data_IF_470174734561
#
_entry.id   IF_470174734561
#
_cell.length_a   1.000
_cell.length_b   1.000
_cell.length_c   1.000
_cell.angle_alpha   90.00
_cell.angle_beta   90.00
_cell.angle_gamma   90.00
#
_symmetry.space_group_name_H-M   'P 1'
#
loop_
_entity.id
_entity.type
_entity.pdbx_description
1 polymer ?
#
# COMPACT_ATOMS: atom_id res chain seq x y z
N UNK A 1 -4.81 33.04 18.49
CA UNK A 1 -4.94 32.41 16.93
C UNK A 1 -5.17 31.03 17.20
N UNK A 2 -6.71 31.11 17.18
CA UNK A 2 -7.51 30.94 16.56
C UNK A 2 -7.32 30.80 15.35
N UNK A 3 -6.72 28.94 14.81
CA UNK A 3 -7.04 28.64 13.59
C UNK A 3 -6.73 26.85 13.83
N UNK A 4 -6.89 26.41 14.82
CA UNK A 4 -7.04 24.65 15.01
C UNK A 4 -8.33 24.30 15.61
N UNK A 5 -9.24 24.63 15.51
CA UNK A 5 -10.45 24.39 16.39
C UNK A 5 -11.74 23.55 15.18
N UNK A 6 -11.04 23.61 13.93
CA UNK A 6 -12.65 23.35 12.79
C UNK A 6 -12.24 21.53 12.62
N UNK A 7 -11.18 20.79 12.88
CA UNK A 7 -11.52 19.54 12.80
C UNK A 7 -11.70 18.86 13.53
N UNK A 8 -11.28 19.18 15.39
CA UNK A 8 -11.91 18.19 16.42
C UNK A 8 -13.52 18.49 16.45
N UNK A 9 -14.47 19.63 15.66
CA UNK A 9 -15.34 19.51 16.09
C UNK A 9 -16.39 18.57 15.20
N UNK A 10 -16.11 18.06 14.64
CA UNK A 10 -16.90 17.04 13.42
C UNK A 10 -16.73 15.55 14.22
N UNK A 11 -15.67 15.27 15.17
CA UNK A 11 -15.44 13.76 15.60
C UNK A 11 -16.40 13.44 17.01
N UNK A 12 -16.40 14.90 17.55
CA UNK A 12 -16.95 15.09 18.87
C UNK A 12 -18.67 14.81 19.15
N UNK A 13 -19.09 15.31 18.00
CA UNK A 13 -20.69 15.23 18.04
C UNK A 13 -21.17 13.62 17.83
N UNK A 14 -20.89 12.56 17.86
CA UNK A 14 -21.39 11.42 18.41
C UNK A 14 -21.55 10.20 18.93
N UNK A 15 -20.93 11.28 20.29
CA UNK A 15 -20.94 10.44 21.71
C UNK A 15 -21.60 11.39 22.37
N UNK A 16 -22.90 11.27 22.54
CA UNK A 16 -24.00 11.34 23.88
C UNK A 16 -25.30 11.74 23.17
N UNK A 17 -25.70 11.02 23.51
CA UNK A 17 -27.47 10.93 23.60
C UNK A 17 -28.17 9.57 24.04
N UNK A 18 -28.54 9.55 25.20
CA UNK A 18 -29.18 8.74 26.30
C UNK A 18 -29.62 9.65 27.31
N UNK A 19 -31.20 9.88 27.32
CA UNK A 19 -31.88 10.14 27.82
C UNK A 19 -33.07 10.22 27.66
N UNK A 20 -34.32 9.71 28.04
CA UNK A 20 -35.46 10.08 27.18
C UNK A 20 -36.43 10.82 28.04
N UNK A 21 -37.67 11.32 27.28
CA UNK A 21 -38.57 12.36 27.53
C UNK A 21 -39.04 13.33 27.38
N UNK A 22 -40.03 14.74 26.88
CA UNK A 22 -41.17 13.81 26.46
C UNK A 22 -41.38 14.21 25.41
N UNK A 23 -42.57 14.48 24.40
CA UNK A 23 -43.51 14.90 23.42
C UNK A 23 -43.53 16.29 22.93
N UNK A 24 -42.80 17.01 22.01
CA UNK A 24 -43.19 18.38 22.00
C UNK A 24 -43.29 18.29 20.12
N UNK A 25 -44.67 18.84 19.76
CA UNK A 25 -44.84 19.10 18.11
C UNK A 25 -43.96 19.85 18.02
N UNK A 26 -43.01 20.24 17.59
CA UNK A 26 -41.84 21.05 16.49
C UNK A 26 -42.22 20.36 15.47
N UNK A 27 -41.76 21.10 13.73
CA UNK A 27 -41.70 20.92 12.85
C UNK A 27 -40.59 20.24 11.98
N UNK A 28 -40.44 19.04 11.97
CA UNK A 28 -39.65 18.14 11.76
C UNK A 28 -39.18 18.80 10.32
N UNK A 29 -37.65 18.99 10.47
CA UNK A 29 -36.86 20.05 9.82
C UNK A 29 -36.16 18.66 8.79
N UNK A 30 -37.43 17.76 8.24
CA UNK A 30 -36.70 16.39 7.92
C UNK A 30 -35.42 15.65 7.18
N UNK A 31 -34.33 15.88 7.91
CA UNK A 31 -33.59 15.31 7.03
C UNK A 31 -32.57 14.22 8.14
N UNK A 32 -32.61 13.08 8.28
CA UNK A 32 -31.41 12.72 8.84
C UNK A 32 -30.39 11.98 8.78
N UNK A 33 -29.09 12.77 9.49
CA UNK A 33 -28.02 13.13 8.64
C UNK A 33 -27.17 11.26 8.26
N UNK A 34 -28.23 10.24 8.51
CA UNK A 34 -27.79 9.22 8.25
C UNK A 34 -28.60 8.71 6.91
N UNK A 35 -29.29 9.87 6.33
CA UNK A 35 -29.40 9.49 4.98
C UNK A 35 -28.37 9.47 4.11
N UNK A 36 -27.55 10.49 4.59
CA UNK A 36 -26.63 11.14 3.65
C UNK A 36 -24.88 10.62 4.01
N UNK A 37 -24.93 10.34 5.13
CA UNK A 37 -23.53 10.00 5.72
C UNK A 37 -23.82 8.67 6.62
N UNK A 38 -22.49 7.60 6.41
CA UNK A 38 -22.34 5.85 6.60
C UNK A 38 -22.31 5.81 7.71
N UNK A 39 -22.71 5.01 8.63
CA UNK A 39 -21.99 4.89 9.84
C UNK A 39 -20.45 4.14 9.94
N UNK A 40 -19.32 5.18 10.52
CA UNK A 40 -18.18 5.20 10.50
C UNK A 40 -17.71 3.25 10.59
N UNK A 41 -16.62 3.10 9.91
CA UNK A 41 -16.11 1.61 10.08
C UNK A 41 -14.43 2.10 10.87
N UNK A 42 -14.01 1.89 11.84
CA UNK A 42 -13.26 1.98 12.18
C UNK A 42 -12.39 0.79 12.91
N UNK A 43 -11.24 0.76 11.64
CA UNK A 43 -10.44 -0.70 12.34
C UNK A 43 -8.82 -0.24 12.21
N UNK A 44 -8.36 -1.58 12.74
CA UNK A 44 -6.96 -1.27 12.60
C UNK A 44 -6.16 -2.77 12.48
N UNK A 45 -4.99 -3.14 12.53
CA UNK A 45 -3.94 -3.66 13.06
C UNK A 45 -2.49 -3.49 13.43
N UNK A 46 -2.22 -4.39 14.21
CA UNK A 46 -1.01 -4.40 14.46
C UNK A 46 -0.14 -5.66 14.06
N UNK A 47 1.23 -5.06 13.81
CA UNK A 47 2.60 -5.99 13.35
C UNK A 47 3.88 -6.03 13.88
N UNK A 48 3.83 -6.94 14.94
CA UNK A 48 5.21 -7.25 15.59
C UNK A 48 6.16 -8.16 14.99
N UNK A 49 7.16 -8.06 15.13
CA UNK A 49 8.62 -8.44 13.95
C UNK A 49 9.70 -8.78 14.82
N UNK A 50 10.03 -10.04 15.17
CA UNK A 50 11.59 -10.59 15.05
C UNK A 50 12.40 -11.25 14.13
N UNK A 51 13.41 -9.78 13.61
CA UNK A 51 14.61 -10.35 12.43
C UNK A 51 15.79 -10.87 13.39
N UNK A 52 16.07 -11.79 13.08
CA UNK A 52 17.75 -12.58 12.83
C UNK A 52 18.55 -12.51 11.64
N UNK A 53 19.82 -11.93 11.70
CA UNK A 53 20.34 -11.96 10.32
C UNK A 53 22.41 -12.55 10.94
N UNK A 54 22.96 -13.17 10.12
CA UNK A 54 24.24 -13.80 10.62
C UNK A 54 25.12 -12.86 9.77
N UNK A 55 24.98 -12.10 9.11
CA UNK A 55 25.99 -11.07 8.51
C UNK A 55 26.64 -10.43 8.88
N UNK A 56 28.19 -10.57 8.95
CA UNK A 56 29.36 -10.12 9.16
C UNK A 56 29.15 -8.37 9.39
N UNK A 57 29.42 -8.05 10.55
CA UNK A 57 29.54 -6.19 11.30
C UNK A 57 28.00 -6.04 10.89
N UNK A 58 27.18 -7.12 10.78
CA UNK A 58 25.75 -5.91 11.13
C UNK A 58 25.43 -5.41 12.37
N UNK A 59 25.78 -4.54 12.53
CA UNK A 59 25.95 -4.07 13.64
C UNK A 59 24.13 -3.83 13.93
N UNK A 60 23.38 -4.06 14.75
CA UNK A 60 21.80 -4.14 14.12
C UNK A 60 21.09 -4.88 13.26
N UNK A 61 19.76 -5.83 13.53
CA UNK A 61 19.15 -6.51 12.56
C UNK A 61 18.99 -7.74 13.72
N UNK A 62 19.27 -8.07 14.62
CA UNK A 62 18.30 -9.38 15.60
C UNK A 62 17.52 -8.42 16.42
N UNK A 63 16.30 -8.72 16.45
CA UNK A 63 15.51 -8.87 17.92
C UNK A 63 14.23 -8.34 17.61
N UNK A 64 13.47 -8.05 18.36
CA UNK A 64 11.97 -7.39 18.65
C UNK A 64 12.11 -5.80 17.82
N UNK A 65 10.90 -5.78 17.23
CA UNK A 65 10.84 -4.38 16.55
C UNK A 65 9.02 -4.58 16.76
N UNK A 66 8.31 -3.50 16.85
CA UNK A 66 6.98 -2.56 16.54
C UNK A 66 6.70 -2.58 15.13
N UNK A 67 6.88 -3.41 14.26
CA UNK A 67 6.63 -2.98 12.64
C UNK A 67 6.02 -2.21 12.20
N UNK A 68 4.81 -2.13 12.91
CA UNK A 68 4.01 -1.06 12.47
C UNK A 68 2.32 -1.32 13.44
N UNK A 69 1.69 -0.55 13.81
CA UNK A 69 0.24 -0.37 14.57
C UNK A 69 -0.31 1.24 13.64
N UNK A 70 -1.64 0.60 12.77
CA UNK A 70 -2.31 1.16 12.15
C UNK A 70 -3.94 1.41 12.50
N UNK A 71 -4.22 2.73 12.52
CA UNK A 71 -5.57 2.60 12.42
C UNK A 71 -6.45 3.54 11.33
N UNK A 72 -7.31 2.93 11.24
CA UNK A 72 -8.41 3.83 9.84
C UNK A 72 -9.25 4.26 10.47
N UNK A 73 -10.22 5.35 9.88
CA UNK A 73 -11.32 5.53 9.62
C UNK A 73 -11.83 5.46 8.28
N UNK A 74 -13.24 4.65 7.78
CA UNK A 74 -13.82 4.58 6.35
C UNK A 74 -15.23 5.11 6.51
N UNK A 75 -15.38 5.91 5.36
CA UNK A 75 -17.27 6.29 5.49
C UNK A 75 -17.99 6.60 4.03
N UNK A 76 -18.85 6.61 3.61
CA UNK A 76 -19.18 7.59 2.98
C UNK A 76 -20.28 8.53 3.72
N UNK A 77 -20.05 9.72 2.54
CA UNK A 77 -20.89 10.61 2.21
C UNK A 77 -21.60 11.40 1.29
N UNK A 78 -23.20 11.85 1.55
CA UNK A 78 -23.68 12.03 0.17
C UNK A 78 -23.59 10.96 -0.74
N UNK A 79 -23.74 9.64 0.01
CA UNK A 79 -23.99 8.60 -0.92
C UNK A 79 -23.01 8.21 -1.64
N UNK A 80 -22.03 9.07 -2.52
CA UNK A 80 -21.29 9.02 -3.29
C UNK A 80 -20.23 9.19 -3.03
N UNK A 81 -19.89 10.08 -2.08
CA UNK A 81 -18.33 10.13 -1.87
C UNK A 81 -17.73 9.63 -0.63
N UNK A 82 -16.75 8.29 -0.91
CA UNK A 82 -16.21 7.78 -0.01
C UNK A 82 -15.09 8.77 0.45
N UNK A 83 -14.50 7.97 1.74
CA UNK A 83 -13.52 8.97 2.90
C UNK A 83 -12.55 8.15 3.23
N UNK A 84 -11.53 8.16 3.25
CA UNK A 84 -10.72 7.29 4.62
C UNK A 84 -9.69 8.56 5.44
N UNK A 85 -9.22 8.12 6.22
CA UNK A 85 -8.44 8.58 7.43
C UNK A 85 -8.01 7.60 8.06
N UNK A 86 -6.40 7.71 7.63
CA UNK A 86 -5.44 6.48 8.35
C UNK A 86 -4.02 6.80 9.15
N UNK A 87 -3.90 6.35 10.46
CA UNK A 87 -2.68 6.62 10.61
C UNK A 87 -1.98 5.70 11.02
N UNK A 88 -0.69 5.65 11.39
CA UNK A 88 0.50 4.51 11.70
C UNK A 88 1.04 4.98 12.58
N UNK A 89 2.01 3.75 13.62
CA UNK A 89 3.24 4.36 14.06
C UNK A 89 4.15 3.18 14.18
N UNK A 90 5.08 3.26 13.69
CA UNK A 90 6.68 2.48 13.38
C UNK A 90 7.47 2.60 14.64
N UNK A 91 7.57 1.78 15.83
CA UNK A 91 8.54 2.34 16.94
C UNK A 91 8.74 3.27 17.59
N UNK A 92 6.95 4.02 17.60
CA UNK A 92 6.99 5.74 17.69
C UNK A 92 6.90 6.69 16.76
N UNK A 93 7.32 6.17 15.42
CA UNK A 93 7.50 7.42 14.61
C UNK A 93 6.07 7.68 13.90
N UNK A 94 4.99 8.53 14.40
CA UNK A 94 4.09 8.78 13.59
C UNK A 94 3.94 9.21 12.08
N UNK A 95 3.14 8.74 11.73
CA UNK A 95 2.77 8.86 9.86
C UNK A 95 1.06 9.25 9.76
N UNK A 96 0.39 10.25 8.87
CA UNK A 96 -0.25 10.04 8.57
C UNK A 96 -0.53 9.39 7.09
N UNK A 97 -1.06 8.38 6.94
CA UNK A 97 -0.99 7.88 5.70
C UNK A 97 -2.00 8.13 4.72
N UNK A 98 -3.19 7.83 4.85
CA UNK A 98 -3.71 7.72 3.83
C UNK A 98 -5.04 9.09 4.41
N UNK A 99 -5.44 10.11 3.36
CA UNK A 99 -6.33 11.30 4.26
C UNK A 99 -6.83 11.51 3.06
N UNK A 100 -8.05 10.92 2.27
CA UNK A 100 -8.80 11.11 1.18
C UNK A 100 -10.12 10.93 0.61
N UNK A 101 -10.37 11.58 -0.14
CA UNK A 101 -12.24 11.60 -0.60
C UNK A 101 -12.13 11.39 -1.89
N UNK A 102 -13.25 10.24 -2.16
CA UNK A 102 -13.23 9.76 -3.56
C UNK A 102 -14.72 9.43 -4.19
N UNK A 103 -14.89 10.03 -5.10
CA UNK A 103 -16.45 10.31 -5.85
C UNK A 103 -16.50 9.25 -6.69
N UNK A 104 -17.60 8.15 -6.18
CA UNK A 104 -17.36 6.87 -6.96
C UNK A 104 -18.86 6.65 -7.33
N UNK A 105 -19.83 7.90 -7.78
CA UNK A 105 -21.00 7.61 -8.45
C UNK A 105 -21.01 6.62 -10.11
N UNK A 106 -19.88 6.68 -10.19
CA UNK A 106 -19.79 6.13 -11.48
C UNK A 106 -18.32 5.02 -11.52
N UNK A 107 -18.87 3.96 -11.74
CA UNK A 107 -17.71 2.78 -11.15
C UNK A 107 -16.55 2.88 -12.67
N UNK A 108 -16.61 3.24 -13.80
CA UNK A 108 -16.25 3.53 -14.55
C UNK A 108 -15.34 4.74 -14.92
N UNK A 109 -15.77 5.56 -13.89
CA UNK A 109 -14.87 7.27 -13.34
C UNK A 109 -15.37 7.82 -12.55
N UNK A 110 -14.18 6.94 -11.33
CA UNK A 110 -14.10 7.80 -9.79
C UNK A 110 -12.66 8.51 -10.06
N UNK A 111 -13.13 10.14 -9.16
CA UNK A 111 -12.57 10.57 -8.91
C UNK A 111 -12.08 10.88 -7.69
N UNK A 112 -10.75 10.63 -7.47
CA UNK A 112 -10.02 10.99 -5.94
C UNK A 112 -8.91 11.29 -5.55
N UNK A 113 -8.91 12.43 -4.86
CA UNK A 113 -8.62 13.83 -4.05
C UNK A 113 -7.83 13.77 -2.74
N UNK A 114 -6.76 14.01 -2.14
CA UNK A 114 -6.11 13.97 -0.91
C UNK A 114 -4.93 13.05 -0.71
N UNK A 115 -4.56 12.53 0.03
CA UNK A 115 -3.14 11.99 0.30
C UNK A 115 -3.28 10.54 0.01
N UNK A 116 -2.37 9.67 -0.61
CA UNK A 116 -3.06 7.76 -0.93
C UNK A 116 -1.74 7.62 -1.51
N UNK A 117 -2.01 6.57 -1.94
CA UNK A 117 -0.87 5.54 -2.75
C UNK A 117 -0.94 5.52 -4.15
N UNK A 118 0.62 5.94 -4.52
CA UNK A 118 0.25 6.65 -5.83
C UNK A 118 0.38 4.72 -7.01
N UNK A 119 -0.42 5.37 -8.08
CA UNK A 119 -0.83 4.19 -9.00
C UNK A 119 0.08 3.50 -9.34
N UNK A 120 1.48 3.12 -8.87
CA UNK A 120 2.45 2.52 -9.64
C UNK A 120 2.92 0.91 -8.87
N UNK A 121 2.70 -0.12 -9.96
CA UNK A 121 2.91 -1.82 -9.84
C UNK A 121 1.80 -2.39 -8.97
N UNK A 122 1.60 -3.76 -8.85
CA UNK A 122 0.58 -4.29 -8.21
C UNK A 122 0.84 -4.09 -6.45
N UNK A 123 2.06 -4.36 -6.23
CA UNK A 123 2.50 -5.00 -4.60
C UNK A 123 1.76 -3.72 -3.78
N UNK A 124 2.22 -2.36 -4.87
CA UNK A 124 2.39 -0.75 -3.92
C UNK A 124 0.68 -0.70 -3.32
N UNK A 125 -0.21 -0.84 -3.88
CA UNK A 125 -1.77 -0.41 -3.06
C UNK A 125 -1.73 -1.44 -2.01
N UNK A 126 -1.31 -2.84 -2.14
CA UNK A 126 -1.90 -3.98 -1.19
C UNK A 126 -2.17 -3.23 0.31
N UNK A 127 -2.54 -4.07 1.14
CA UNK A 127 -2.78 -3.70 2.80
C UNK A 127 -1.30 -4.70 2.88
N UNK A 128 -0.95 -4.24 4.18
CA UNK A 128 0.19 -5.10 4.55
C UNK A 128 0.22 -6.90 5.20
N UNK A 129 -1.17 -6.78 5.06
CA UNK A 129 -1.88 -7.62 5.89
C UNK A 129 -1.61 -8.96 4.85
N UNK A 130 -2.04 -8.50 3.48
CA UNK A 130 -2.19 -9.21 2.30
C UNK A 130 -0.98 -9.35 1.55
N UNK A 131 0.35 -8.52 1.68
CA UNK A 131 1.42 -9.26 1.29
C UNK A 131 1.81 -10.71 1.67
N UNK A 132 2.55 -11.86 1.16
CA UNK A 132 2.47 -12.80 1.28
C UNK A 132 4.11 -13.34 1.43
N UNK A 133 4.67 -12.05 2.13
CA UNK A 133 5.81 -11.68 2.63
C UNK A 133 6.01 -11.29 3.57
N UNK A 134 7.12 -10.91 4.83
CA UNK A 134 7.47 -10.36 6.21
C UNK A 134 8.10 -8.95 5.64
N UNK A 135 8.00 -8.55 4.45
CA UNK A 135 8.41 -7.10 3.55
C UNK A 135 7.88 -6.79 2.25
N UNK A 136 7.41 -5.61 1.83
CA UNK A 136 7.46 -5.51 0.26
C UNK A 136 8.71 -5.52 -0.08
N UNK A 137 8.40 -6.26 -1.63
CA UNK A 137 9.37 -6.24 -2.51
C UNK A 137 10.39 -5.04 -2.58
N UNK A 138 11.94 -5.41 -3.28
CA UNK A 138 12.47 -4.54 -3.41
C UNK A 138 12.10 -3.51 -4.37
N UNK A 139 11.59 -4.20 -5.65
CA UNK A 139 11.05 -3.32 -6.52
C UNK A 139 9.60 -1.94 -5.92
N UNK A 140 8.79 -2.63 -4.71
CA UNK A 140 7.98 -1.78 -4.28
C UNK A 140 8.91 -0.71 -3.42
N UNK A 141 9.65 -1.20 -2.99
CA UNK A 141 10.62 -0.05 -1.76
C UNK A 141 11.40 0.49 -2.36
N UNK A 142 12.14 0.20 -3.92
CA UNK A 142 13.14 0.94 -4.41
C UNK A 142 12.10 1.89 -5.48
N UNK A 143 11.77 1.60 -5.83
CA UNK A 143 10.77 2.09 -7.19
C UNK A 143 9.54 3.03 -7.16
N UNK A 144 8.78 3.09 -6.03
CA UNK A 144 7.83 3.49 -5.55
C UNK A 144 7.91 4.77 -4.26
N UNK A 145 8.98 4.73 -4.33
CA UNK A 145 9.58 5.53 -3.21
C UNK A 145 9.68 7.05 -4.02
N UNK A 146 10.18 7.87 -2.85
CA UNK A 146 11.20 9.63 -3.29
C UNK A 146 12.10 9.49 -3.45
N UNK A 147 12.14 10.82 -4.12
CA UNK A 147 13.78 11.51 -4.61
C UNK A 147 15.04 10.82 -3.43
N UNK A 148 16.10 10.97 -3.95
CA UNK A 148 17.44 10.92 -3.22
C UNK A 148 17.73 10.46 -2.11
N UNK A 149 18.00 8.94 -1.41
CA UNK A 149 18.31 8.96 -0.14
C UNK A 149 16.64 9.09 0.42
N UNK A 150 15.34 9.26 0.62
CA UNK A 150 13.83 9.42 1.11
C UNK A 150 14.01 7.64 0.49
N UNK A 151 14.37 6.61 1.89
CA UNK A 151 13.84 4.97 1.86
C UNK A 151 12.54 5.07 2.16
N UNK A 152 11.79 3.87 2.26
CA UNK A 152 10.48 3.69 1.96
C UNK A 152 9.45 4.30 2.77
N UNK A 153 10.09 5.47 4.11
CA UNK A 153 9.04 5.78 4.59
C UNK A 153 7.84 6.07 4.30
N UNK A 154 7.60 6.89 3.47
CA UNK A 154 6.30 7.04 2.24
C UNK A 154 5.74 6.20 2.22
N UNK A 155 5.85 4.78 2.32
CA UNK A 155 4.98 3.33 1.58
C UNK A 155 4.59 3.99 0.34
N UNK A 156 5.13 4.59 -0.47
CA UNK A 156 4.37 5.50 -1.93
C UNK A 156 3.65 6.15 -1.42
N UNK A 157 3.21 6.87 -0.66
CA UNK A 157 2.18 7.86 -1.04
C UNK A 157 2.68 9.61 -1.01
N UNK A 158 2.09 10.12 -1.70
CA UNK A 158 1.72 11.59 -2.33
C UNK A 158 0.02 12.40 -2.08
N UNK A 159 0.18 13.53 -1.88
CA UNK A 159 -0.77 14.30 -2.12
C UNK A 159 -1.25 14.74 -3.92
N UNK A 160 -2.52 14.33 -4.26
CA UNK A 160 -2.68 14.45 -5.61
C UNK A 160 -4.45 14.29 -5.43
N UNK A 161 -4.45 14.09 -7.42
CA UNK A 161 -5.82 13.94 -7.53
C UNK A 161 -5.70 13.02 -8.84
N UNK A 162 -6.52 11.72 -8.67
CA UNK A 162 -6.89 10.43 -9.86
C UNK A 162 -8.15 10.27 -10.21
N UNK A 163 -7.99 9.66 -11.43
CA UNK A 163 -9.32 9.66 -11.87
C UNK A 163 -9.04 8.10 -12.18
N UNK A 164 -9.88 7.08 -11.86
CA UNK A 164 -9.96 5.62 -12.26
C UNK A 164 -10.96 4.81 -12.67
N UNK A 165 -10.93 3.45 -13.11
CA UNK A 165 -12.48 2.97 -12.92
C UNK A 165 -12.22 1.52 -13.69
N UNK A 166 -13.29 1.49 -13.60
CA UNK A 166 -13.31 -0.35 -14.12
C UNK A 166 -14.28 -0.43 -15.59
N UNK A 167 -13.72 -1.07 -16.37
CA UNK A 167 -14.68 -1.37 -17.90
C UNK A 167 -14.81 -2.32 -18.39
N UNK A 168 -15.75 -2.86 -18.87
CA UNK A 168 -16.29 -4.23 -19.75
C UNK A 168 -16.44 -5.63 -19.11
N UNK A 169 -17.25 -5.28 -19.02
CA UNK A 169 -17.67 -6.43 -18.28
C UNK A 169 -17.68 -8.00 -19.05
N UNK A 170 -17.33 -9.07 -19.06
CA UNK A 170 -16.99 -10.16 -19.22
C UNK A 170 -16.96 -11.17 -18.41
N UNK A 171 -17.34 -12.75 -19.35
CA UNK A 171 -17.15 -14.13 -19.07
C UNK A 171 -18.81 -14.16 -18.09
N UNK A 172 -19.04 -15.50 -17.66
CA UNK A 172 -19.82 -15.75 -17.09
C UNK A 172 -20.42 -15.40 -15.59
N UNK A 173 -18.99 -14.82 -15.28
CA UNK A 173 -18.71 -14.57 -13.53
C UNK A 173 -18.89 -13.04 -13.49
N UNK A 174 -18.92 -12.35 -14.62
CA UNK A 174 -18.79 -10.48 -14.57
C UNK A 174 -18.28 -9.69 -14.01
N UNK A 175 -16.84 -10.95 -14.41
CA UNK A 175 -15.57 -9.44 -13.82
C UNK A 175 -15.13 -8.25 -15.02
N UNK A 176 -14.49 -7.69 -14.27
CA UNK A 176 -13.94 -5.93 -15.49
C UNK A 176 -12.89 -6.68 -15.93
N UNK A 177 -13.21 -6.57 -17.24
CA UNK A 177 -11.44 -6.65 -18.42
C UNK A 177 -10.56 -5.38 -18.22
N UNK A 178 -11.07 -4.81 -18.38
CA UNK A 178 -10.02 -3.14 -17.62
C UNK A 178 -10.35 -2.48 -16.25
N UNK A 179 -9.04 -2.53 -15.55
CA UNK A 179 -8.90 -0.77 -14.85
C UNK A 179 -7.77 -0.68 -15.08
N UNK A 180 -8.44 1.09 -15.16
CA UNK A 180 -7.04 1.83 -15.29
C UNK A 180 -6.98 3.31 -14.04
N UNK A 181 -5.86 4.01 -13.81
CA UNK A 181 -5.82 4.90 -12.99
C UNK A 181 -4.59 6.41 -13.81
N UNK A 182 -5.12 7.04 -13.94
CA UNK A 182 -4.04 7.86 -13.98
C UNK A 182 -4.64 9.30 -13.02
N UNK A 183 -3.36 10.18 -12.89
CA UNK A 183 -3.21 11.24 -12.26
C UNK A 183 -2.17 11.86 -11.83
N UNK A 184 -2.20 12.80 -11.03
CA UNK A 184 -1.36 14.00 -11.23
C UNK A 184 -0.99 14.47 -9.36
N UNK A 185 0.10 14.03 -9.02
CA UNK A 185 1.01 14.14 -7.52
C UNK A 185 1.81 15.68 -7.37
N UNK A 186 1.90 15.74 -6.35
CA UNK A 186 2.93 16.97 -6.18
C UNK A 186 4.33 16.63 -6.19
N UNK A 187 4.70 15.29 -5.96
CA UNK A 187 5.99 15.15 -6.18
C UNK A 187 6.94 14.88 -5.00
N UNK A 188 6.62 15.48 -4.33
CA UNK A 188 7.28 15.55 -2.69
C UNK A 188 7.21 14.46 -2.02
N UNK A 189 6.25 13.65 -1.90
CA UNK A 189 5.96 12.62 -1.49
C UNK A 189 5.10 12.67 -0.07
N UNK A 190 5.03 12.18 0.66
CA UNK A 190 4.12 11.51 2.23
C UNK A 190 4.26 13.39 3.40
N UNK A 191 3.17 13.25 3.34
CA UNK A 191 2.99 14.59 4.48
C UNK A 191 3.66 16.07 4.03
N UNK A 192 3.65 16.07 2.50
CA UNK A 192 4.56 17.62 2.34
C UNK A 192 3.67 18.06 1.48
N UNK A 193 3.67 19.72 1.02
CA UNK A 193 3.20 20.36 0.32
C UNK A 193 3.95 20.63 -0.87
N UNK A 194 3.29 21.28 -1.76
CA UNK A 194 4.37 21.54 -2.79
C UNK A 194 5.01 22.51 -2.37
N UNK A 195 6.33 22.29 -3.07
CA UNK A 195 7.82 22.63 -2.95
C UNK A 195 8.14 23.49 -4.01
N UNK A 196 8.50 23.05 -5.10
CA UNK A 196 8.69 23.38 -6.68
C UNK A 196 8.01 23.90 -7.52
N UNK A 197 6.63 23.33 -7.83
CA UNK A 197 5.35 23.00 -8.78
C UNK A 197 5.37 22.52 -9.67
N UNK A 198 6.56 21.54 -9.61
CA UNK A 198 6.31 20.18 -10.07
C UNK A 198 5.66 19.52 -10.13
N UNK A 199 5.38 18.65 -10.70
CA UNK A 199 4.04 17.28 -10.46
C UNK A 199 4.66 16.32 -11.39
N UNK A 200 4.38 15.43 -10.65
CA UNK A 200 4.01 13.78 -10.89
C UNK A 200 3.08 13.28 -11.69
N UNK A 201 3.26 12.61 -12.88
CA UNK A 201 1.99 12.05 -13.65
C UNK A 201 2.54 10.85 -13.92
N UNK A 202 1.22 9.92 -13.02
CA UNK A 202 1.52 8.16 -13.10
C UNK A 202 0.19 7.89 -13.38
N UNK A 203 0.41 6.68 -14.75
CA UNK A 203 -0.81 6.44 -14.49
C UNK A 203 -0.69 4.77 -14.70
N UNK A 204 -1.97 3.64 -14.79
CA UNK A 204 -1.53 2.44 -14.87
C UNK A 204 -3.18 2.00 -15.59
N UNK A 205 -2.44 1.05 -16.54
CA UNK A 205 -3.54 0.42 -17.38
C UNK A 205 -3.61 -1.85 -16.86
N UNK A 206 -4.71 -2.20 -16.38
CA UNK A 206 -4.33 -3.44 -16.14
C UNK A 206 -5.99 -4.10 -16.90
N UNK A 207 -5.32 -4.76 -17.70
CA UNK A 207 -5.76 -6.49 -18.51
C UNK A 207 -6.29 -7.73 -17.77
N UNK A 208 -7.04 -7.75 -16.92
CA UNK A 208 -8.22 -9.06 -16.53
C UNK A 208 -8.78 -10.05 -17.10
N UNK A 209 -8.11 -10.74 -18.01
CA UNK A 209 -8.35 -12.05 -18.73
C UNK A 209 -9.45 -12.98 -18.65
N UNK A 210 -8.85 -13.36 -17.44
CA UNK A 210 -10.11 -14.72 -16.60
C UNK A 210 -9.91 -14.04 -15.32
N UNK A 211 -11.02 -14.10 -14.32
CA UNK A 211 -11.02 -13.89 -13.33
C UNK A 211 -9.79 -14.38 -12.41
N UNK A 212 -9.43 -13.11 -11.68
CA UNK A 212 -8.10 -13.15 -10.88
C UNK A 212 -6.66 -12.98 -11.26
N UNK A 213 -6.54 -13.12 -12.62
CA UNK A 213 -5.29 -13.25 -13.89
C UNK A 213 -5.38 -11.55 -13.96
N UNK A 214 -4.39 -10.61 -13.71
CA UNK A 214 -4.18 -9.13 -13.92
C UNK A 214 -2.83 -9.11 -14.67
N UNK A 215 -2.68 -8.68 -15.95
CA UNK A 215 -1.42 -8.04 -16.47
C UNK A 215 -1.31 -6.47 -16.31
N UNK A 216 -0.63 -5.21 -16.40
CA UNK A 216 -0.62 -4.39 -15.54
C UNK A 216 0.72 -3.87 -16.46
N UNK A 217 0.59 -2.73 -16.84
CA UNK A 217 1.35 -1.75 -17.37
C UNK A 217 1.52 -0.41 -16.39
N UNK A 218 2.68 0.14 -15.92
CA UNK A 218 2.71 1.22 -15.05
C UNK A 218 3.80 2.33 -15.22
N UNK A 219 3.28 3.55 -15.51
CA UNK A 219 3.89 4.28 -16.17
C UNK A 219 3.90 5.51 -15.04
N UNK A 220 5.26 6.44 -15.17
CA UNK A 220 5.76 7.43 -14.04
C UNK A 220 6.38 8.48 -14.81
N UNK A 221 5.99 10.13 -15.13
CA UNK A 221 6.82 10.75 -15.32
C UNK A 221 6.93 12.36 -14.51
N UNK A 222 7.62 12.67 -13.83
CA UNK A 222 7.90 13.41 -12.99
C UNK A 222 9.16 14.72 -13.09
N UNK A 223 9.32 15.76 -12.26
CA UNK A 223 10.25 16.36 -11.97
C UNK A 223 10.33 16.64 -10.87
N UNK A 224 11.27 16.35 -9.91
CA UNK A 224 11.68 17.23 -8.73
C UNK A 224 13.35 17.95 -8.17
N UNK A 225 12.94 19.14 -7.60
CA UNK A 225 14.23 19.64 -7.70
C UNK A 225 15.26 20.21 -8.71
N UNK A 226 14.46 20.30 -9.90
CA UNK A 226 14.97 20.53 -11.64
C UNK A 226 15.57 18.96 -11.86
N UNK A 227 15.62 17.80 -11.24
CA UNK A 227 16.36 16.62 -11.68
C UNK A 227 14.57 16.02 -12.31
N UNK A 228 14.85 14.86 -13.50
CA UNK A 228 13.58 14.54 -13.99
C UNK A 228 13.89 13.12 -13.14
N UNK A 229 12.60 12.80 -13.60
CA UNK A 229 12.25 11.22 -12.84
C UNK A 229 11.10 10.37 -13.67
N UNK A 230 11.64 9.67 -14.41
CA UNK A 230 10.83 8.80 -15.11
C UNK A 230 10.70 7.37 -14.72
N UNK A 231 9.64 6.86 -14.77
CA UNK A 231 9.50 5.04 -14.24
C UNK A 231 9.06 4.63 -14.80
N UNK A 232 8.81 3.04 -15.68
CA UNK A 232 7.93 1.90 -16.02
C UNK A 232 8.09 0.51 -15.36
N UNK A 233 7.02 0.04 -15.31
CA UNK A 233 7.22 -1.65 -14.97
C UNK A 233 5.75 -2.09 -15.76
N UNK A 234 6.23 -3.54 -15.76
CA UNK A 234 5.16 -4.23 -15.68
C UNK A 234 5.11 -5.58 -14.56
N UNK A 235 3.88 -5.61 -14.88
CA UNK A 235 3.18 -7.18 -13.63
C UNK A 235 2.40 -7.97 -14.44
N UNK A 236 2.44 -9.08 -13.61
CA UNK A 236 1.40 -9.84 -13.58
C UNK A 236 0.49 -10.13 -12.25
N UNK A 237 -0.10 -10.51 -12.15
CA UNK A 237 -0.57 -11.13 -10.60
C UNK A 237 -2.11 -12.04 -11.15
N UNK A 238 -2.09 -12.84 -10.36
CA UNK A 238 -3.09 -14.05 -9.99
C UNK A 238 -3.29 -14.41 -8.46
N UNK A 239 -4.35 -14.30 -8.41
CA UNK A 239 -5.12 -14.73 -7.35
C UNK A 239 -6.19 -15.45 -7.08
N UNK A 240 -6.61 -16.61 -6.87
CA UNK A 240 -7.53 -17.45 -6.83
C UNK A 240 -8.51 -17.46 -4.76
N UNK A 241 -9.61 -17.77 -4.95
CA UNK A 241 -11.03 -18.23 -3.87
C UNK A 241 -10.07 -19.43 -3.01
N UNK A 242 -9.21 -20.04 -3.56
CA UNK A 242 -8.79 -21.19 -2.84
C UNK A 242 -7.30 -21.02 -2.23
N UNK A 243 -7.19 -19.85 -2.39
CA UNK A 243 -6.07 -19.21 -1.71
C UNK A 243 -4.02 -19.39 -2.30
N UNK A 244 -4.48 -19.54 -3.49
CA UNK A 244 -3.45 -19.95 -4.79
C UNK A 244 -2.73 -18.28 -4.95
N UNK A 245 -1.95 -17.79 -4.96
CA UNK A 245 -1.43 -16.25 -5.12
C UNK A 245 0.21 -16.56 -5.99
N UNK A 246 -0.21 -15.80 -7.01
CA UNK A 246 0.92 -15.76 -8.07
C UNK A 246 1.57 -14.03 -8.61
N UNK A 247 2.57 -13.67 -8.11
CA UNK A 247 2.69 -12.26 -8.70
C UNK A 247 4.33 -11.89 -9.09
N UNK A 248 4.13 -11.21 -10.36
CA UNK A 248 5.49 -10.69 -10.52
C UNK A 248 5.53 -9.66 -11.19
N UNK A 249 6.38 -8.40 -10.84
CA UNK A 249 6.85 -7.49 -11.64
C UNK A 249 8.23 -6.82 -11.34
N UNK A 250 8.78 -5.93 -12.85
CA UNK A 250 9.46 -5.51 -12.95
C UNK A 250 9.39 -4.21 -13.33
N UNK A 251 10.44 -2.99 -13.25
CA UNK A 251 10.55 -1.78 -13.52
C UNK A 251 11.55 -1.44 -13.77
N UNK A 252 11.78 -0.27 -14.38
CA UNK A 252 12.84 0.57 -14.32
C UNK A 252 12.42 1.72 -13.76
N UNK A 253 13.37 2.67 -13.22
CA UNK A 253 13.66 4.49 -12.67
C UNK A 253 14.82 4.70 -12.87
N UNK A 254 14.56 5.64 -14.02
CA UNK A 254 15.51 6.78 -14.21
C UNK A 254 15.37 7.77 -13.84
N UNK A 255 16.23 8.28 -12.92
CA UNK A 255 16.39 9.56 -11.99
C UNK A 255 17.97 10.29 -12.63
N UNK A 256 17.61 11.64 -13.06
CA UNK A 256 18.73 12.45 -12.91
C UNK A 256 20.23 12.28 -12.32
N UNK A 257 21.52 11.51 -12.97
CA UNK A 257 22.66 10.69 -12.85
C UNK A 257 22.32 9.64 -12.11
N UNK A 258 21.01 8.80 -12.15
CA UNK A 258 20.69 7.90 -11.33
C UNK A 258 19.72 6.31 -12.44
N UNK A 259 20.00 4.82 -12.45
CA UNK A 259 18.98 4.39 -13.28
C UNK A 259 19.35 3.25 -12.24
N UNK A 260 18.66 2.49 -11.65
CA UNK A 260 18.19 1.37 -11.48
C UNK A 260 16.79 0.71 -12.03
N UNK A 261 17.20 -0.42 -11.52
CA UNK A 261 16.08 -1.57 -11.77
C UNK A 261 15.66 -2.63 -10.85
N UNK A 262 14.30 -3.15 -10.92
CA UNK A 262 14.19 -4.21 -9.69
C UNK A 262 13.35 -5.27 -10.73
N UNK A 263 13.11 -6.46 -10.05
CA UNK A 263 12.31 -6.98 -9.82
C UNK A 263 12.40 -8.10 -8.83
N UNK A 264 10.90 -8.67 -8.95
CA UNK A 264 10.45 -9.84 -8.04
C UNK A 264 9.14 -11.16 -8.81
N UNK A 265 9.28 -12.39 -8.29
CA UNK A 265 7.84 -12.93 -8.27
C UNK A 265 8.18 -13.43 -6.90
N UNK A 266 6.70 -13.96 -6.28
CA UNK A 266 6.36 -15.02 -5.37
C UNK A 266 4.98 -15.53 -5.92
N UNK A 267 4.94 -16.86 -5.42
CA UNK A 267 4.48 -17.81 -5.86
C UNK A 267 3.54 -18.19 -4.19
N UNK A 268 2.48 -18.26 -3.82
CA UNK A 268 1.73 -18.79 -2.86
C UNK A 268 0.89 -20.22 -2.78
N UNK A 269 1.10 -21.25 -2.28
CA UNK A 269 0.51 -22.48 -2.38
C UNK A 269 -0.65 -22.34 -0.82
N UNK A 270 -1.68 -22.88 -1.08
CA UNK A 270 -2.40 -22.56 0.13
C UNK A 270 -2.20 -24.40 -0.06
N UNK A 271 -2.23 -25.08 1.40
CA UNK A 271 -1.96 -26.23 2.49
C UNK A 271 -3.25 -26.89 2.39
N UNK A 272 -3.77 -26.26 3.32
CA UNK A 272 -5.35 -26.09 4.00
C UNK A 272 -5.68 -24.86 4.46
N UNK A 273 -6.67 -24.52 4.98
CA UNK A 273 -7.38 -23.57 5.26
C UNK A 273 -6.63 -22.40 6.26
N UNK A 274 -5.97 -23.04 7.23
CA UNK A 274 -5.18 -22.72 8.06
C UNK A 274 -3.01 -22.65 7.44
N UNK A 275 -2.67 -23.34 6.82
CA UNK A 275 -1.57 -22.96 6.31
C UNK A 275 -1.23 -22.93 5.00
N UNK A 276 -0.58 -21.93 4.63
CA UNK A 276 -0.05 -21.17 2.86
C UNK A 276 1.80 -21.11 3.58
N UNK A 277 1.94 -21.84 2.05
CA UNK A 277 4.05 -21.52 1.54
C UNK A 277 3.80 -20.72 0.67
N UNK A 278 4.67 -19.58 0.78
CA UNK A 278 5.16 -19.04 -0.23
C UNK A 278 6.30 -18.75 -0.42
N UNK A 279 7.47 -18.94 -1.82
CA UNK A 279 8.54 -18.72 -2.07
C UNK A 279 8.64 -17.62 -3.15
N UNK A 280 9.42 -17.02 -2.77
CA UNK A 280 9.88 -15.52 -3.53
C UNK A 280 11.45 -15.43 -4.04
N UNK A 281 11.57 -14.70 -5.02
CA UNK A 281 13.07 -14.37 -5.72
C UNK A 281 12.96 -13.02 -5.92
N UNK A 282 13.62 -12.05 -5.28
CA UNK A 282 13.63 -10.89 -5.58
C UNK A 282 15.06 -10.23 -5.82
N UNK A 283 15.17 -9.22 -6.56
CA UNK A 283 16.68 -8.49 -7.17
C UNK A 283 16.44 -6.62 -7.21
N UNK A 284 17.01 -6.34 -6.43
CA UNK A 284 17.84 -5.09 -7.50
C UNK A 284 18.86 -4.50 -7.37
N UNK A 285 18.91 -4.01 -8.59
CA UNK A 285 20.19 -3.29 -9.33
C UNK A 285 20.52 -1.59 -9.16
N UNK A 286 21.62 -0.86 -8.32
CA UNK A 286 21.73 -0.01 -8.59
C UNK A 286 22.52 0.63 -9.67
N UNK A 287 22.24 1.36 -10.50
CA UNK A 287 22.98 1.59 -11.82
C UNK A 287 22.85 0.33 -12.88
N UNK A 288 21.40 -0.22 -13.12
CA UNK A 288 21.51 -1.59 -13.32
C UNK A 288 22.99 -2.39 -13.45
N UNK A 289 23.77 -2.11 -12.72
CA UNK A 289 24.89 -3.09 -12.45
C UNK A 289 24.80 -4.36 -11.58
N UNK A 290 25.25 -5.42 -12.42
CA UNK A 290 25.05 -6.71 -11.52
C UNK A 290 26.34 -6.86 -10.52
N UNK A 291 26.75 -5.74 -10.74
CA UNK A 291 28.18 -5.64 -9.06
C UNK A 291 27.37 -5.12 -8.18
N UNK A 292 26.38 -4.08 -8.61
CA UNK A 292 25.26 -3.77 -7.17
C UNK A 292 23.98 -4.15 -7.37
N UNK A 293 24.09 -5.61 -7.52
CA UNK A 293 23.10 -6.52 -7.44
C UNK A 293 22.44 -6.82 -6.10
N UNK A 294 21.54 -6.71 -5.20
CA UNK A 294 20.86 -7.24 -4.40
C UNK A 294 19.80 -7.98 -4.42
N UNK A 295 20.11 -9.64 -4.34
CA UNK A 295 19.03 -10.62 -4.23
C UNK A 295 18.93 -11.54 -3.33
N UNK A 296 17.68 -11.85 -2.86
CA UNK A 296 17.02 -12.27 -2.03
C UNK A 296 16.31 -13.13 -1.97
N UNK A 297 16.59 -14.81 -2.04
CA UNK A 297 15.79 -16.01 -1.69
C UNK A 297 14.96 -16.38 -1.04
N UNK A 298 13.66 -16.43 -1.06
CA UNK A 298 12.50 -16.35 0.43
C UNK A 298 11.84 -17.62 0.60
N UNK A 299 11.80 -18.47 2.03
CA UNK A 299 10.95 -19.23 1.84
C UNK A 299 9.84 -18.95 3.13
N UNK A 300 8.68 -18.46 3.17
CA UNK A 300 7.30 -18.11 3.60
C UNK A 300 6.53 -19.17 4.01
N UNK A 301 6.65 -19.90 5.27
CA UNK A 301 5.47 -20.55 5.73
C UNK A 301 4.71 -19.29 6.24
N UNK A 302 3.25 -19.69 6.18
CA UNK A 302 2.07 -18.54 6.77
C UNK A 302 0.89 -19.55 7.50
N UNK A 303 0.87 -19.12 8.61
CA UNK A 303 0.09 -20.09 9.35
C UNK A 303 -1.54 -18.95 9.79
N UNK A 304 -2.28 -18.87 9.32
CA UNK A 304 -3.82 -18.34 9.91
C UNK A 304 -4.46 -18.70 10.88
N UNK A 305 -3.87 -18.60 11.46
CA UNK A 305 -4.68 -18.91 13.39
C UNK A 305 -6.45 -18.73 13.60
N UNK A 306 -6.45 -17.64 12.96
CA UNK A 306 -7.95 -16.79 13.44
C UNK A 306 -7.71 -16.11 11.84
N UNK A 307 -9.22 -15.63 11.74
CA UNK A 307 -9.50 -14.72 11.17
C UNK A 307 -8.92 -12.92 11.32
N UNK A 308 -9.13 -13.26 12.11
CA UNK A 308 -8.05 -11.88 12.63
C UNK A 308 -6.70 -11.46 13.10
N UNK A 309 -6.23 -13.14 13.27
CA UNK A 309 -4.91 -13.36 13.60
C UNK A 309 -3.72 -14.14 12.70
N UNK A 310 -2.63 -13.82 12.45
CA UNK A 310 -1.97 -14.02 11.53
C UNK A 310 -0.33 -14.31 12.40
N UNK A 311 0.63 -15.23 11.98
CA UNK A 311 1.44 -15.97 12.17
C UNK A 311 2.53 -16.02 10.72
N UNK A 312 3.48 -15.59 10.51
CA UNK A 312 4.37 -15.45 9.53
C UNK A 312 6.23 -16.13 9.71
N UNK A 313 6.57 -16.86 9.32
CA UNK A 313 8.39 -16.77 9.46
C UNK A 313 8.35 -16.74 7.88
N UNK A 314 9.72 -16.50 7.94
CA UNK A 314 10.29 -15.69 6.62
C UNK A 314 11.49 -16.16 6.70
N UNK A 315 12.11 -17.24 6.35
CA UNK A 315 13.94 -17.29 5.64
C UNK A 315 14.00 -16.72 5.04
N UNK A 316 15.77 -16.36 4.44
CA UNK A 316 15.87 -15.05 3.17
C UNK A 316 17.27 -15.66 3.26
N UNK A 317 17.51 -16.44 1.99
CA UNK A 317 19.20 -16.40 1.85
C UNK A 317 19.69 -14.96 0.98
N UNK A 318 20.63 -14.21 1.10
CA UNK A 318 20.67 -13.05 0.47
C UNK A 318 22.18 -12.81 -0.40
N UNK A 319 22.30 -12.83 -1.19
CA UNK A 319 23.39 -12.49 -2.27
C UNK A 319 23.51 -11.09 -2.50
N UNK A 320 24.07 -9.96 -1.79
CA UNK A 320 24.67 -8.35 -1.98
C UNK A 320 25.57 -8.59 -2.41
N UNK A 321 26.04 -8.42 -3.28
CA UNK A 321 27.25 -8.62 -4.16
C UNK A 321 28.29 -7.12 -4.19
N UNK A 322 28.13 -5.88 -3.69
CA UNK A 322 28.20 -4.89 -3.45
C UNK A 322 28.67 -4.61 -1.97
N UNK A 323 28.29 -5.33 -0.80
CA UNK A 323 28.66 -5.95 0.84
C UNK A 323 30.01 -6.43 0.68
N UNK A 324 30.33 -5.79 1.91
CA UNK A 324 31.56 -7.01 2.61
C UNK A 324 31.94 -8.43 2.57
N UNK A 325 31.12 -8.64 3.18
CA UNK A 325 29.75 -10.13 3.64
C UNK A 325 29.15 -10.33 2.39
N UNK A 326 28.62 -10.61 1.48
CA UNK A 326 27.78 -10.77 0.32
C UNK A 326 26.60 -12.01 0.83
N UNK A 327 27.29 -13.04 1.42
CA UNK A 327 26.17 -14.10 1.90
C UNK A 327 26.17 -13.98 2.95
N UNK A 328 24.93 -14.23 2.95
CA UNK A 328 24.64 -14.24 4.65
C UNK A 328 22.89 -14.75 4.69
N UNK A 329 22.34 -15.04 5.71
CA UNK A 329 20.76 -15.61 6.30
C UNK A 329 20.08 -14.78 7.02
N UNK A 330 19.00 -14.55 6.73
CA UNK A 330 17.81 -14.00 7.60
C UNK A 330 17.06 -14.93 8.09
N UNK A 331 16.31 -14.24 9.19
CA UNK A 331 15.00 -15.38 9.32
C UNK A 331 14.30 -14.03 10.45
N UNK A 332 13.19 -14.01 9.95
CA UNK A 332 11.91 -13.39 10.69
C UNK A 332 10.64 -14.08 10.33
N UNK A 333 10.43 -13.93 12.26
CA UNK A 333 8.57 -14.06 12.49
C UNK A 333 8.40 -12.88 12.60
N UNK A 334 7.38 -13.08 12.25
CA UNK A 334 5.88 -11.96 12.13
C UNK A 334 4.55 -12.31 12.46
N UNK A 335 3.97 -11.61 13.73
CA UNK A 335 2.85 -11.63 14.54
C UNK A 335 2.12 -10.15 14.16
N UNK A 336 0.51 -11.08 13.32
CA UNK A 336 -0.62 -10.02 12.61
C UNK A 336 -1.25 -10.19 13.49
N UNK A 337 -1.81 -9.04 14.02
CA UNK A 337 -3.55 -8.97 14.36
C UNK A 337 -4.28 -8.34 14.08
N UNK A 338 -5.39 -8.00 13.65
CA UNK A 338 -6.08 -6.81 13.31
C UNK A 338 -7.76 -6.89 13.66
N UNK A 339 -8.84 -5.57 13.91
CA UNK A 339 -9.89 -5.64 14.68
C UNK A 339 -10.48 -4.40 14.07
#
# INVERSE_FOLDING_TARGET
>A
MKKILAIAAFAAAVLSANAAEPANNEVEYGRNITDYVSKPKFGGYYIGKYSYSDQDNAHGGTGLSQRLIRLYVDGTILNDFKYRIQVQTNNGSFHMKDVFVEWQKYKFAMVKVGQFKRAFGFENPMNPWDISTGDYSYFTKKLTGDYKGDTWGGGGRDQGIQVQGDFLKIGQDNHNLIHYQVGVWNGEGINKSDADGKKDYIGTIQFQPIKGLMIGAFGWTGETAGENRDKYAFGVKYDNKEGWSLRGEWGHSHYTGSNDDAWYIVGGMPLNDWFKVSAQYQTYRNGKSWENAQCTYSLIPEFQLHKNLKFQIQYNYNDFRASADKHFNEIWGELYFRF
#
